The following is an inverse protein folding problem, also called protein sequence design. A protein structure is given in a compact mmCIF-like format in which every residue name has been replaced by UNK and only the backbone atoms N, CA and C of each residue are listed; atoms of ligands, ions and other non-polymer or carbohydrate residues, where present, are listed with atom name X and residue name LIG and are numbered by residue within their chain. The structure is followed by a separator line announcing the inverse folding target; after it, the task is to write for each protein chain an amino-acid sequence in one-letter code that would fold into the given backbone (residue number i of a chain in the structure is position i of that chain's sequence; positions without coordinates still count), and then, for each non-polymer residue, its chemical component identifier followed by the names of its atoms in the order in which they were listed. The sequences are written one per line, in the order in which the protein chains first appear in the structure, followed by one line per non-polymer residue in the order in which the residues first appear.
data_IF_087289116656
#
_entry.id   IF_087289116656
#
_cell.length_a   1.000
_cell.length_b   1.000
_cell.length_c   1.000
_cell.angle_alpha   90.00
_cell.angle_beta   90.00
_cell.angle_gamma   90.00
#
_symmetry.space_group_name_H-M   'P 1'
#
loop_
_entity.id
_entity.type
_entity.pdbx_description
1 polymer ?
#
# COMPACT_ATOMS: atom_id res chain seq x y z
N UNK A 1 0.52 3.39 -36.18
CA UNK A 1 1.39 2.61 -35.25
C UNK A 1 0.49 2.47 -34.38
N UNK A 2 0.62 1.73 -34.15
CA UNK A 2 -0.63 0.59 -32.55
C UNK A 2 0.63 1.07 -31.72
N UNK A 3 0.39 1.84 -30.38
CA UNK A 3 1.31 2.00 -29.33
C UNK A 3 1.15 1.13 -28.82
N UNK A 4 1.90 0.48 -27.92
CA UNK A 4 1.85 -0.16 -27.43
C UNK A 4 1.84 0.00 -25.82
N UNK A 5 0.58 -0.47 -25.00
CA UNK A 5 0.54 -0.14 -23.84
C UNK A 5 1.36 -0.72 -22.82
N UNK A 6 1.57 0.06 -22.21
CA UNK A 6 3.04 0.19 -21.29
C UNK A 6 2.32 0.19 -19.85
N UNK A 7 2.17 -1.00 -19.21
CA UNK A 7 2.23 -1.30 -17.73
C UNK A 7 3.00 -2.10 -17.15
N UNK A 8 2.22 -1.73 -15.61
CA UNK A 8 3.43 -1.64 -14.37
C UNK A 8 2.21 -2.66 -13.33
N UNK A 9 3.31 -3.64 -12.96
CA UNK A 9 2.59 -4.84 -11.96
C UNK A 9 2.98 -3.69 -10.59
N UNK A 10 2.30 -4.22 -9.57
CA UNK A 10 2.60 -3.97 -8.05
C UNK A 10 1.82 -5.22 -7.32
N UNK A 11 2.46 -6.15 -6.97
CA UNK A 11 2.09 -6.94 -5.89
C UNK A 11 3.53 -7.59 -4.90
N UNK A 12 3.17 -7.62 -3.86
CA UNK A 12 3.87 -8.13 -2.66
C UNK A 12 4.33 -9.67 -2.54
N UNK A 13 3.21 -10.34 -3.23
CA UNK A 13 3.79 -12.14 -3.56
C UNK A 13 4.56 -12.27 -4.98
N UNK A 14 5.43 -12.50 -4.52
CA UNK A 14 6.93 -12.86 -5.91
C UNK A 14 5.71 -13.69 -7.02
N UNK A 15 5.60 -15.08 -6.41
CA UNK A 15 4.81 -16.22 -7.49
C UNK A 15 3.99 -15.02 -8.48
N UNK A 16 2.63 -14.42 -7.44
CA UNK A 16 1.57 -13.99 -8.20
C UNK A 16 2.16 -13.08 -9.19
N UNK A 17 3.16 -12.16 -8.95
CA UNK A 17 3.64 -11.27 -9.69
C UNK A 17 4.27 -11.62 -11.16
N UNK A 18 5.28 -12.85 -10.60
CA UNK A 18 5.74 -13.13 -11.99
C UNK A 18 5.03 -14.16 -13.02
N UNK A 19 3.94 -14.57 -11.86
CA UNK A 19 2.66 -15.21 -13.21
C UNK A 19 2.37 -14.40 -14.00
N UNK A 20 1.61 -12.88 -13.50
CA UNK A 20 0.92 -11.93 -13.98
C UNK A 20 2.23 -11.29 -15.08
N UNK A 21 3.64 -11.33 -14.77
CA UNK A 21 4.22 -10.80 -15.95
C UNK A 21 5.02 -11.48 -16.58
N UNK A 22 4.54 -12.96 -16.70
CA UNK A 22 4.82 -14.01 -18.02
C UNK A 22 3.35 -13.47 -18.58
N UNK A 23 2.39 -13.69 -18.12
CA UNK A 23 1.06 -13.39 -19.12
C UNK A 23 0.88 -12.25 -19.95
N UNK A 24 1.50 -11.05 -19.37
CA UNK A 24 1.54 -9.63 -20.04
C UNK A 24 2.84 -10.16 -21.10
N UNK A 25 3.56 -10.48 -21.00
CA UNK A 25 4.75 -11.15 -21.84
C UNK A 25 4.11 -11.87 -23.21
N UNK A 26 3.26 -12.36 -23.05
CA UNK A 26 2.38 -13.42 -24.07
C UNK A 26 1.85 -12.26 -25.07
N UNK A 27 1.33 -11.21 -25.20
CA UNK A 27 0.73 -10.10 -25.36
C UNK A 27 1.74 -9.16 -26.48
N UNK A 28 1.72 -9.13 -27.86
CA UNK A 28 2.65 -7.96 -28.80
C UNK A 28 2.17 -6.68 -28.17
N UNK A 29 1.07 -6.61 -28.10
CA UNK A 29 0.86 -4.96 -27.93
C UNK A 29 0.96 -4.75 -26.53
N UNK A 30 1.43 -4.90 -25.51
CA UNK A 30 1.78 -4.57 -24.47
C UNK A 30 3.43 -4.40 -24.20
N UNK A 31 3.69 -3.72 -23.22
CA UNK A 31 5.05 -3.93 -22.65
C UNK A 31 4.99 -3.34 -21.26
N UNK A 32 5.56 -4.63 -20.43
CA UNK A 32 5.89 -4.92 -18.93
C UNK A 32 7.04 -2.86 -18.80
N UNK A 33 6.91 -2.31 -17.89
CA UNK A 33 7.68 -1.23 -17.97
C UNK A 33 8.23 -0.93 -16.26
N UNK A 34 7.54 -1.68 -15.42
CA UNK A 34 7.96 -1.77 -14.17
C UNK A 34 7.48 -2.87 -12.83
N UNK A 35 8.08 -3.92 -12.26
CA UNK A 35 7.44 -4.84 -11.36
C UNK A 35 7.72 -4.29 -9.93
N UNK A 36 6.40 -4.00 -8.73
CA UNK A 36 6.56 -3.97 -8.01
C UNK A 36 6.61 -4.16 -6.58
N UNK A 37 7.01 -4.77 -5.38
CA UNK A 37 6.79 -5.28 -4.34
C UNK A 37 6.05 -5.03 -3.04
N UNK A 38 6.22 -3.57 -3.31
CA UNK A 38 5.46 -2.95 -2.05
C UNK A 38 5.11 -1.85 -3.14
N UNK A 39 4.10 -1.09 -2.11
CA UNK A 39 3.11 0.33 -2.72
C UNK A 39 4.20 1.14 -2.83
N UNK A 40 4.75 1.52 -1.85
CA UNK A 40 5.89 2.46 -1.71
C UNK A 40 6.71 2.58 -3.01
N UNK A 41 7.28 0.85 -3.57
CA UNK A 41 7.81 0.99 -4.73
C UNK A 41 7.11 1.06 -6.41
N UNK A 42 5.86 0.96 -5.87
CA UNK A 42 4.58 0.79 -6.96
C UNK A 42 4.59 2.39 -7.43
N UNK A 43 4.03 3.58 -6.45
CA UNK A 43 4.10 4.89 -6.66
C UNK A 43 5.58 5.38 -7.38
N UNK A 44 6.58 5.11 -6.85
CA UNK A 44 8.19 5.76 -7.30
C UNK A 44 8.21 4.66 -8.56
N UNK A 45 8.33 3.94 -9.30
CA UNK A 45 7.86 2.86 -10.53
C UNK A 45 6.98 3.83 -11.26
N UNK A 46 5.80 4.40 -11.06
CA UNK A 46 4.76 5.12 -11.46
C UNK A 46 5.27 6.54 -12.14
N UNK A 47 5.38 7.09 -10.88
CA UNK A 47 6.47 8.48 -11.04
C UNK A 47 7.51 8.79 -11.73
N UNK A 48 8.61 7.28 -12.79
CA UNK A 48 9.60 7.27 -12.95
C UNK A 48 9.15 6.97 -14.17
N UNK A 49 8.18 5.60 -14.72
CA UNK A 49 7.99 5.34 -15.98
C UNK A 49 7.26 5.82 -16.50
N UNK A 50 5.74 6.38 -15.95
CA UNK A 50 4.95 7.06 -16.57
C UNK A 50 3.99 5.55 -17.45
N UNK A 51 3.39 4.60 -16.87
CA UNK A 51 2.99 3.84 -17.29
C UNK A 51 1.43 4.04 -17.95
N UNK A 52 0.90 3.49 -18.65
CA UNK A 52 -0.40 3.67 -19.47
C UNK A 52 -1.52 3.21 -18.19
N UNK A 53 -1.28 1.65 -17.80
CA UNK A 53 -2.24 1.10 -16.87
C UNK A 53 -1.18 0.92 -15.55
N UNK A 54 -1.72 0.58 -14.21
CA UNK A 54 -1.36 0.07 -13.67
C UNK A 54 -2.42 -1.51 -12.99
N UNK A 55 -1.26 -2.59 -12.82
CA UNK A 55 -2.17 -3.34 -12.16
C UNK A 55 -1.73 -3.48 -10.70
N UNK A 56 -2.59 -3.22 -9.80
CA UNK A 56 -2.26 -3.19 -8.29
C UNK A 56 -2.29 -4.01 -7.27
N UNK A 57 -2.07 -4.73 -6.71
CA UNK A 57 -3.05 -5.64 -5.85
C UNK A 57 -3.20 -4.99 -4.75
N UNK A 58 -4.38 -5.05 -3.90
CA UNK A 58 -4.79 -4.11 -2.72
C UNK A 58 -3.95 -4.15 -1.68
N UNK A 59 -3.33 -5.52 -1.40
CA UNK A 59 -3.06 -5.25 -0.32
C UNK A 59 -1.52 -5.92 -0.38
N UNK A 60 -1.20 -4.78 -0.36
CA UNK A 60 0.58 -4.59 -0.36
C UNK A 60 1.33 -4.10 0.88
N UNK A 61 2.40 -4.13 1.58
CA UNK A 61 3.53 -3.45 2.75
C UNK A 61 3.41 -2.61 2.54
N UNK A 62 3.64 -1.34 3.32
CA UNK A 62 3.96 -0.15 3.12
C UNK A 62 2.33 0.75 3.09
N UNK A 63 2.41 0.66 1.90
CA UNK A 63 1.06 1.43 1.32
C UNK A 63 0.23 -0.04 0.56
N UNK A 64 -0.81 -0.07 1.05
CA UNK A 64 -1.73 -0.82 0.40
C UNK A 64 -1.98 -0.18 -1.60
N UNK A 65 -3.10 -0.99 -2.14
CA UNK A 65 -3.46 -0.08 -3.63
C UNK A 65 -4.20 0.37 -3.25
N UNK A 66 -4.80 0.89 -2.35
CA UNK A 66 -5.99 2.44 -2.56
C UNK A 66 -5.35 3.61 -1.78
N UNK A 67 -3.88 3.22 -0.93
CA UNK A 67 -3.39 4.22 -0.87
C UNK A 67 -1.97 4.56 -1.89
N UNK A 68 -1.82 4.11 -2.60
CA UNK A 68 -0.88 4.30 -3.76
C UNK A 68 -1.34 4.88 -4.45
N UNK A 69 -3.18 4.72 -4.86
CA UNK A 69 -4.02 5.51 -5.91
C UNK A 69 -4.19 7.05 -5.04
N UNK A 70 -4.61 7.12 -3.97
CA UNK A 70 -4.46 8.66 -3.19
C UNK A 70 -3.74 9.33 -3.25
N UNK A 71 -2.37 8.44 -3.21
CA UNK A 71 -0.51 9.18 -3.29
C UNK A 71 -0.31 9.79 -4.57
N UNK A 72 -0.90 9.10 -5.90
CA UNK A 72 -0.50 9.30 -7.33
C UNK A 72 -0.86 10.86 -7.46
N UNK A 73 0.14 12.20 -8.03
CA UNK A 73 -0.56 13.22 -8.83
C UNK A 73 -1.69 12.89 -10.15
N UNK A 74 -2.64 13.49 -9.43
CA UNK A 74 -4.20 13.60 -10.76
C UNK A 74 -3.63 13.56 -11.92
N UNK A 75 -2.30 14.84 -12.46
CA UNK A 75 -2.25 14.52 -14.05
C UNK A 75 -1.05 13.34 -14.13
N UNK A 76 -0.63 12.99 -13.57
CA UNK A 76 0.66 11.82 -14.08
C UNK A 76 -0.87 9.91 -13.76
N UNK A 77 -1.56 10.05 -12.89
CA UNK A 77 -2.13 9.41 -13.42
C UNK A 77 -2.08 7.93 -13.57
N UNK A 78 -1.45 6.95 -14.05
CA UNK A 78 -2.60 5.36 -14.76
C UNK A 78 -3.81 5.24 -14.90
N UNK A 79 -4.01 4.98 -16.30
CA UNK A 79 -5.25 3.58 -15.64
C UNK A 79 -5.82 2.86 -14.45
N UNK A 80 -5.91 2.37 -13.87
CA UNK A 80 -6.11 1.43 -12.37
C UNK A 80 -7.13 0.24 -12.50
N UNK A 81 -6.15 -1.06 -12.49
CA UNK A 81 -7.41 -1.76 -12.28
C UNK A 81 -6.84 -2.75 -11.12
N UNK A 82 -7.30 -3.05 -10.43
CA UNK A 82 -6.98 -3.93 -9.16
C UNK A 82 -6.90 -5.93 -9.02
N UNK A 83 -5.92 -6.45 -8.72
CA UNK A 83 -5.76 -7.19 -9.15
C UNK A 83 -5.50 -8.12 -7.34
N UNK A 84 -5.92 -8.71 -7.06
CA UNK A 84 -6.30 -9.52 -5.84
C UNK A 84 -7.20 -10.70 -5.27
N UNK A 85 -6.83 -11.52 -4.10
CA UNK A 85 -7.19 -12.84 -3.67
C UNK A 85 -8.77 -12.49 -3.42
N UNK A 86 -9.12 -11.30 -2.56
CA UNK A 86 -10.61 -11.41 -2.19
C UNK A 86 -11.44 -10.45 -3.04
N UNK A 87 -12.53 -12.02 -2.98
CA UNK A 87 -14.04 -11.10 -3.71
C UNK A 87 -14.89 -10.53 -3.50
N UNK A 88 -14.85 -10.52 -2.17
CA UNK A 88 -15.63 -9.82 -1.19
C UNK A 88 -15.85 -8.44 -1.73
N UNK A 89 -14.77 -7.67 -2.16
CA UNK A 89 -14.45 -6.47 -2.68
C UNK A 89 -14.90 -5.94 -4.26
N UNK A 90 -15.24 -7.54 -4.84
CA UNK A 90 -15.22 -7.07 -6.85
C UNK A 90 -16.57 -6.33 -6.63
N UNK A 91 -17.41 -6.34 -5.84
CA UNK A 91 -18.81 -5.44 -5.60
C UNK A 91 -18.33 -3.79 -5.84
N UNK A 92 -17.99 -3.87 -4.91
CA UNK A 92 -17.35 -2.35 -4.43
C UNK A 92 -16.23 -1.75 -5.58
N UNK A 93 -15.64 -2.76 -6.04
CA UNK A 93 -14.59 -2.02 -7.15
C UNK A 93 -15.34 -1.31 -8.21
N UNK A 94 -16.36 -2.06 -8.49
CA UNK A 94 -17.10 -1.09 -9.43
C UNK A 94 -17.47 0.32 -9.06
N UNK A 95 -17.14 0.53 -7.45
CA UNK A 95 -17.73 2.05 -6.97
C UNK A 95 -16.56 3.00 -6.75
N UNK A 96 -15.06 2.12 -7.56
CA UNK A 96 -13.63 2.87 -7.19
C UNK A 96 -13.43 3.33 -9.13
N UNK A 97 -14.60 3.34 -10.02
CA UNK A 97 -14.21 3.65 -11.09
C UNK A 97 -13.13 3.14 -11.70
N UNK A 98 -12.21 2.02 -11.47
CA UNK A 98 -11.03 1.32 -11.74
C UNK A 98 -11.67 0.75 -13.27
N UNK A 99 -10.54 0.48 -14.10
CA UNK A 99 -10.93 -0.15 -15.49
C UNK A 99 -11.12 -1.67 -15.27
N UNK A 100 -11.07 -1.92 -14.42
CA UNK A 100 -11.37 -3.60 -13.90
C UNK A 100 -10.74 -4.19 -12.67
N UNK A 101 -11.20 -5.37 -12.34
CA UNK A 101 -10.80 -5.98 -10.37
C UNK A 101 -10.74 -7.41 -11.20
N UNK A 102 -9.42 -7.58 -10.83
CA UNK A 102 -9.11 -9.42 -11.07
C UNK A 102 -8.95 -10.12 -10.33
N UNK A 103 -9.83 -11.12 -9.95
CA UNK A 103 -9.13 -12.15 -9.00
C UNK A 103 -8.10 -13.08 -9.28
N UNK A 104 -7.53 -13.31 -8.32
CA UNK A 104 -6.16 -14.30 -8.44
C UNK A 104 -6.32 -15.41 -8.37
N UNK A 105 -6.44 -16.88 -9.34
CA UNK A 105 -5.41 -16.26 -9.85
C UNK A 105 -5.78 -16.00 -11.54
N UNK A 106 -5.11 -14.63 -11.85
CA UNK A 106 -5.75 -14.09 -13.47
C UNK A 106 -5.42 -15.64 -14.30
N UNK A 107 -6.92 -15.44 -15.34
CA UNK A 107 -7.04 -16.21 -16.22
C UNK A 107 -6.73 -15.03 -17.55
N UNK A 108 -6.10 -15.29 -19.11
CA UNK A 108 -5.62 -14.96 -19.30
C UNK A 108 -6.71 -13.65 -20.35
N UNK A 109 -7.61 -14.37 -20.76
CA UNK A 109 -9.10 -13.89 -21.68
C UNK A 109 -9.33 -12.65 -20.24
N UNK A 110 -9.49 -13.07 -19.62
CA UNK A 110 -9.94 -11.97 -18.34
C UNK A 110 -8.97 -10.55 -18.54
N UNK A 111 -7.59 -11.09 -17.99
CA UNK A 111 -6.26 -9.84 -18.44
C UNK A 111 -6.36 -9.28 -20.04
N UNK A 112 -6.66 -10.11 -20.86
CA UNK A 112 -6.98 -9.26 -22.33
C UNK A 112 -8.09 -8.15 -22.18
N UNK A 113 -9.38 -9.04 -21.80
CA UNK A 113 -10.45 -7.90 -21.69
C UNK A 113 -10.14 -6.81 -21.03
N UNK A 114 -9.42 -6.77 -19.84
CA UNK A 114 -9.03 -5.82 -19.33
C UNK A 114 -7.95 -4.77 -19.75
N UNK A 115 -6.91 -5.40 -20.60
CA UNK A 115 -5.88 -4.43 -21.67
C UNK A 115 -6.80 -3.92 -22.45
N UNK A 116 -7.69 -4.76 -23.35
CA UNK A 116 -8.84 -3.92 -24.17
C UNK A 116 -9.20 -2.97 -23.83
N UNK A 117 -10.39 -2.83 -22.47
CA UNK A 117 -10.91 -1.73 -22.06
C UNK A 117 -9.76 -0.47 -21.43
N UNK A 118 -8.67 -1.06 -21.01
CA UNK A 118 -7.58 -0.01 -21.01
C UNK A 118 -7.33 0.95 -22.18
N UNK A 119 -6.81 0.50 -23.48
CA UNK A 119 -6.79 1.17 -24.30
C UNK A 119 -8.01 1.96 -24.88
N UNK A 120 -9.01 1.21 -25.18
CA UNK A 120 -10.10 2.01 -25.31
C UNK A 120 -10.63 2.93 -24.62
N UNK A 121 -9.98 3.45 -22.94
CA UNK A 121 -10.64 4.49 -21.99
C UNK A 121 -9.20 5.02 -22.65
N UNK A 122 -7.91 4.57 -23.02
CA UNK A 122 -6.77 5.96 -23.27
C UNK A 122 -6.76 6.48 -24.82
N UNK A 123 -7.94 5.93 -25.49
CA UNK A 123 -8.23 6.82 -26.67
C UNK A 123 -9.03 8.13 -26.16
N UNK A 124 -9.87 8.00 -25.32
CA UNK A 124 -10.63 9.07 -25.20
C UNK A 124 -9.91 10.44 -24.62
N UNK A 125 -10.05 11.45 -25.67
CA UNK A 125 -9.34 12.88 -24.68
C UNK A 125 -9.06 13.39 -23.60
N UNK A 126 -10.24 12.96 -22.91
CA UNK A 126 -10.16 13.83 -21.50
C UNK A 126 -11.00 12.96 -20.25
N UNK A 127 -9.65 11.47 -20.07
CA UNK A 127 -10.10 10.30 -19.76
C UNK A 127 -8.91 11.28 -17.70
N UNK A 128 -8.24 11.28 -18.54
CA UNK A 128 -6.83 11.31 -17.09
C UNK A 128 -7.82 12.25 -15.73
N UNK A 129 -8.31 13.68 -15.94
CA UNK A 129 -8.69 14.28 -15.32
C UNK A 129 -10.09 13.80 -14.32
N UNK A 130 -10.84 13.10 -14.89
CA UNK A 130 -12.13 12.43 -14.71
C UNK A 130 -11.92 11.07 -14.02
N UNK A 131 -11.16 10.39 -14.55
CA UNK A 131 -10.48 8.72 -13.70
C UNK A 131 -10.15 9.33 -12.60
N UNK A 132 -8.54 10.55 -12.90
CA UNK A 132 -8.07 10.04 -11.79
C UNK A 132 -8.92 10.93 -10.22
N UNK A 133 -10.03 11.61 -11.01
CA UNK A 133 -10.79 12.05 -9.86
C UNK A 133 -11.47 11.28 -8.77
N UNK A 134 -12.36 10.55 -9.78
CA UNK A 134 -13.42 9.15 -9.12
C UNK A 134 -12.55 8.25 -8.21
N UNK A 135 -11.13 7.92 -9.22
CA UNK A 135 -10.64 6.76 -8.44
C UNK A 135 -10.11 7.10 -6.96
N UNK A 136 -9.60 8.14 -6.67
CA UNK A 136 -9.46 8.64 -5.36
C UNK A 136 -10.73 9.19 -4.58
N UNK A 137 -11.36 9.39 -5.23
CA UNK A 137 -12.49 9.83 -4.19
C UNK A 137 -13.50 8.41 -3.59
N UNK A 138 -13.55 7.48 -4.47
CA UNK A 138 -13.60 6.03 -3.81
C UNK A 138 -13.01 4.98 -3.00
N UNK A 139 -11.87 5.42 -3.79
CA UNK A 139 -10.15 5.07 -2.38
C UNK A 139 -10.36 5.09 -1.16
N UNK A 140 -10.76 6.98 -0.68
CA UNK A 140 -10.80 7.39 0.20
C UNK A 140 -12.56 7.06 0.41
N UNK A 141 -13.84 6.79 0.29
CA UNK A 141 -14.99 6.60 0.51
C UNK A 141 -14.16 4.41 1.48
N UNK A 142 -14.03 3.73 0.46
CA UNK A 142 -13.79 2.52 0.55
C UNK A 142 -13.29 1.91 1.93
N UNK A 143 -12.31 2.70 2.14
CA UNK A 143 -11.31 3.12 3.28
C UNK A 143 -11.68 3.46 4.55
N UNK A 144 -12.98 4.23 4.54
CA UNK A 144 -14.14 3.96 5.68
C UNK A 144 -15.06 3.43 5.65
N UNK A 145 -15.39 2.60 4.65
CA UNK A 145 -16.28 1.21 4.96
C UNK A 145 -16.05 -0.11 5.27
N UNK A 146 -14.43 -0.10 4.99
CA UNK A 146 -14.22 -1.69 4.74
C UNK A 146 -13.19 -2.27 5.38
N UNK A 147 -12.88 -1.14 6.48
CA UNK A 147 -12.19 -1.46 7.55
C UNK A 147 -12.54 -2.35 8.74
N UNK A 148 -11.39 -3.32 9.42
CA UNK A 148 -12.15 -4.26 10.18
C UNK A 148 -11.91 -3.26 11.36
N UNK A 149 -12.90 -4.20 12.49
CA UNK A 149 -13.01 -3.37 13.44
C UNK A 149 -11.63 -2.63 14.27
N UNK A 150 -11.23 -1.70 14.45
CA UNK A 150 -10.10 -1.40 14.86
C UNK A 150 -9.34 -1.78 16.67
N UNK A 151 -8.57 -2.68 16.74
CA UNK A 151 -8.07 -2.73 17.81
C UNK A 151 -7.97 -2.02 18.83
N UNK A 152 -8.06 -2.73 20.05
CA UNK A 152 -8.29 -1.77 21.24
C UNK A 152 -7.16 -2.31 21.82
N UNK A 153 -7.02 -3.78 22.20
CA UNK A 153 -6.19 -4.45 23.37
C UNK A 153 -5.39 -5.58 22.37
N UNK A 154 -4.07 -6.39 22.47
CA UNK A 154 -3.46 -7.25 21.71
C UNK A 154 -3.09 -8.13 22.63
N UNK A 155 -3.63 -9.61 22.26
CA UNK A 155 -3.41 -10.47 23.02
C UNK A 155 -1.92 -10.90 22.71
N UNK A 156 -1.26 -11.28 23.90
CA UNK A 156 0.46 -11.89 23.69
C UNK A 156 0.45 -12.67 24.58
N UNK A 157 1.02 -13.76 24.13
CA UNK A 157 1.03 -15.16 24.85
C UNK A 157 2.72 -14.93 25.32
N UNK A 158 2.92 -15.48 26.68
CA UNK A 158 3.81 -15.48 27.43
C UNK A 158 4.15 -16.33 28.30
N UNK A 159 4.68 -17.39 27.87
CA UNK A 159 4.83 -18.49 28.78
C UNK A 159 3.30 -19.04 28.94
N UNK A 160 3.12 -19.41 30.12
CA UNK A 160 1.44 -19.85 30.36
C UNK A 160 0.49 -18.71 30.19
N UNK A 161 0.87 -17.74 30.30
CA UNK A 161 0.00 -16.69 30.41
C UNK A 161 -0.36 -15.77 29.04
N UNK A 162 -1.51 -14.91 29.19
CA UNK A 162 -1.54 -14.65 28.11
C UNK A 162 -2.18 -13.08 28.84
N UNK A 163 -1.25 -11.90 28.10
CA UNK A 163 -1.02 -10.48 28.37
C UNK A 163 -1.95 -9.95 27.45
N UNK A 164 -2.46 -8.94 27.80
CA UNK A 164 -3.72 -7.97 27.17
C UNK A 164 -2.60 -6.41 27.16
N UNK A 165 -2.16 -6.43 25.84
CA UNK A 165 -1.42 -5.02 25.63
C UNK A 165 -2.58 -4.16 25.19
N UNK A 166 -2.63 -2.76 25.84
CA UNK A 166 -3.69 -1.95 25.63
C UNK A 166 -2.79 -1.08 23.88
N UNK A 167 -3.65 -1.21 22.50
CA UNK A 167 -3.19 -0.66 21.83
C UNK A 167 -2.40 1.16 22.14
N UNK A 168 -3.29 1.30 22.74
CA UNK A 168 -2.82 2.93 22.87
C UNK A 168 -1.49 3.00 23.73
N UNK A 169 -1.01 1.79 24.45
CA UNK A 169 0.69 2.11 25.43
C UNK A 169 1.28 1.30 24.27
N UNK A 170 0.78 1.27 22.99
CA UNK A 170 2.20 0.99 22.14
C UNK A 170 2.82 2.54 21.47
N UNK A 171 4.21 2.03 21.64
CA UNK A 171 4.91 2.66 20.72
C UNK A 171 5.36 3.03 19.60
N UNK A 172 5.73 1.12 19.60
CA UNK A 172 6.01 1.22 17.83
C UNK A 172 6.13 -0.65 17.96
N UNK A 173 5.99 -0.73 16.44
CA UNK A 173 5.86 -2.08 16.14
C UNK A 173 6.92 -2.63 14.84
N UNK A 174 7.65 -3.99 15.58
CA UNK A 174 9.16 -3.68 14.33
C UNK A 174 9.11 -5.21 13.72
N UNK A 175 8.77 -5.49 12.59
CA UNK A 175 8.77 -6.54 11.90
C UNK A 175 10.77 -7.31 11.86
N UNK A 176 10.48 -8.87 12.06
CA UNK A 176 12.00 -9.17 11.86
C UNK A 176 11.39 -10.74 11.89
N UNK A 177 12.27 -11.12 10.42
CA UNK A 177 11.00 -12.36 9.52
C UNK A 177 9.76 -12.27 9.74
N UNK A 178 9.27 -13.26 10.01
CA UNK A 178 7.74 -13.70 10.80
C UNK A 178 7.36 -13.30 12.50
N UNK A 179 8.19 -12.55 13.22
CA UNK A 179 8.00 -11.98 14.15
C UNK A 179 7.78 -10.80 14.20
N UNK A 180 6.39 -10.02 15.28
CA UNK A 180 6.62 -9.18 16.03
C UNK A 180 7.05 -8.45 16.77
N UNK A 181 7.87 -7.53 16.79
CA UNK A 181 8.42 -6.49 18.15
C UNK A 181 7.58 -5.46 18.81
N UNK A 182 6.61 -5.71 19.68
CA UNK A 182 5.52 -4.52 20.21
C UNK A 182 6.47 -3.84 20.94
N UNK A 183 6.60 -2.83 20.88
CA UNK A 183 7.08 -1.75 22.27
C UNK A 183 6.35 -0.69 22.72
N UNK A 184 6.12 -0.56 24.05
CA UNK A 184 5.60 0.24 24.94
C UNK A 184 5.98 1.02 24.97
N UNK A 185 4.98 2.48 25.31
CA UNK A 185 5.29 3.52 25.65
C UNK A 185 6.34 3.41 27.26
N UNK A 186 6.39 2.53 28.16
CA UNK A 186 7.48 2.32 29.28
C UNK A 186 8.76 1.19 28.46
N UNK A 187 8.91 1.23 27.65
CA UNK A 187 9.94 0.60 26.87
C UNK A 187 9.63 -0.81 27.15
N UNK A 188 9.20 -1.77 27.50
CA UNK A 188 8.32 -2.65 27.55
C UNK A 188 8.39 -3.69 26.51
N UNK A 189 8.86 -4.40 25.71
CA UNK A 189 9.30 -5.20 24.64
C UNK A 189 8.34 -6.50 24.80
N UNK A 190 7.68 -7.20 23.99
CA UNK A 190 7.09 -8.24 23.82
C UNK A 190 7.01 -8.73 21.89
N UNK A 191 6.43 -9.98 22.15
CA UNK A 191 6.71 -10.56 20.77
C UNK A 191 5.56 -11.40 20.59
N UNK A 192 5.23 -11.54 19.03
CA UNK A 192 3.79 -11.95 18.76
C UNK A 192 4.43 -12.62 17.02
N UNK A 193 3.60 -13.62 16.87
CA UNK A 193 3.92 -14.29 15.72
C UNK A 193 2.61 -13.44 14.78
N UNK A 194 2.67 -12.35 14.22
CA UNK A 194 1.58 -11.89 13.02
C UNK A 194 1.97 -11.24 12.11
N UNK A 195 1.26 -11.54 10.80
CA UNK A 195 1.57 -9.98 9.45
C UNK A 195 1.62 -9.13 10.07
N UNK A 196 2.79 -8.19 9.56
CA UNK A 196 2.83 -6.61 10.16
C UNK A 196 1.25 -6.41 9.54
N UNK A 197 1.11 -6.22 8.00
CA UNK A 197 -0.08 -5.82 7.50
C UNK A 197 -1.27 -6.12 8.14
N UNK A 198 -1.30 -7.48 8.53
CA UNK A 198 -2.85 -7.73 8.74
C UNK A 198 -3.24 -7.03 10.49
N UNK A 199 -1.84 -6.79 11.40
CA UNK A 199 -2.23 -5.82 12.07
C UNK A 199 -2.48 -4.36 12.19
N UNK A 200 -1.61 -3.58 10.86
CA UNK A 200 -1.46 -2.68 10.60
C UNK A 200 -3.44 -1.90 10.14
N UNK A 201 -3.80 -3.03 9.14
CA UNK A 201 -4.98 -2.63 8.65
C UNK A 201 -6.57 -2.67 10.26
N UNK A 202 -6.36 -3.23 11.17
CA UNK A 202 -6.64 -3.19 12.38
C UNK A 202 -5.95 -2.15 13.55
N UNK A 203 -5.34 -1.44 13.28
CA UNK A 203 -4.52 -0.01 13.76
C UNK A 203 -5.27 1.05 13.18
N UNK A 204 -5.42 1.62 14.46
CA UNK A 204 -6.14 3.21 13.84
C UNK A 204 -5.12 4.31 12.86
N UNK A 205 -5.38 4.46 11.88
CA UNK A 205 -4.03 4.87 10.91
C UNK A 205 -3.89 6.66 11.08
N UNK A 206 -5.32 7.46 11.84
CA UNK A 206 -4.48 8.32 13.19
C UNK A 206 -3.91 8.36 13.82
N UNK A 207 -3.45 7.56 14.25
CA UNK A 207 -2.20 6.64 15.57
C UNK A 207 -1.31 6.41 15.09
N UNK A 208 -1.54 5.49 14.01
CA UNK A 208 -0.18 4.66 13.61
C UNK A 208 -0.14 4.95 12.07
N UNK A 209 0.96 4.95 12.06
CA UNK A 209 2.07 5.54 10.82
C UNK A 209 3.13 4.37 10.19
N UNK A 210 3.21 4.11 9.11
CA UNK A 210 4.27 3.00 8.52
C UNK A 210 5.69 4.23 8.29
N UNK A 211 6.65 3.54 9.19
CA UNK A 211 7.43 4.15 8.93
C UNK A 211 8.81 3.88 8.07
N UNK A 212 8.51 2.57 7.16
CA UNK A 212 9.53 1.51 6.90
C UNK A 212 8.99 0.44 6.20
N UNK A 213 9.29 -0.61 5.83
CA UNK A 213 9.15 -1.52 5.32
C UNK A 213 8.59 -2.99 6.57
N UNK A 214 9.21 -3.03 7.20
CA UNK A 214 9.04 -3.38 8.73
C UNK A 214 8.49 -2.56 9.94
N UNK A 215 8.22 -1.10 9.91
CA UNK A 215 7.61 -0.37 11.06
C UNK A 215 7.06 0.11 11.34
N UNK A 216 5.84 0.17 12.35
CA UNK A 216 4.94 1.24 12.26
C UNK A 216 5.37 1.68 13.87
N UNK A 217 4.79 2.86 13.77
CA UNK A 217 4.90 4.00 15.37
C UNK A 217 3.75 4.43 15.46
N UNK A 218 3.46 5.19 16.33
CA UNK A 218 2.76 5.58 17.07
C UNK A 218 2.74 7.38 17.01
N UNK A 219 1.91 8.20 16.06
CA UNK A 219 2.21 9.37 15.97
C UNK A 219 2.05 10.08 17.17
N UNK A 220 1.53 9.63 18.06
CA UNK A 220 0.87 10.65 19.42
C UNK A 220 2.29 11.05 20.31
N UNK A 221 3.10 9.86 20.09
CA UNK A 221 4.57 9.47 20.65
C UNK A 221 5.64 9.93 19.79
N UNK A 222 5.63 10.38 18.24
CA UNK A 222 7.11 11.15 17.90
C UNK A 222 7.43 12.28 18.07
N UNK A 223 8.33 12.90 18.36
CA UNK A 223 9.32 14.15 18.81
C UNK A 223 9.74 14.79 18.25
N UNK A 224 10.92 13.91 17.23
CA UNK A 224 11.17 14.66 16.00
C UNK A 224 11.42 13.71 14.63
N UNK A 225 11.61 14.26 13.93
CA UNK A 225 12.11 13.62 12.53
C UNK A 225 13.48 14.09 12.34
N UNK A 226 14.34 13.57 12.25
CA UNK A 226 15.89 13.96 11.61
C UNK A 226 16.67 13.50 10.54
N UNK A 227 16.69 14.23 9.27
CA UNK A 227 17.87 14.10 7.94
C UNK A 227 18.69 13.53 8.67
N UNK A 228 18.93 11.89 7.77
CA UNK A 228 20.21 11.34 7.57
C UNK A 228 20.79 11.45 6.01
N UNK A 229 22.29 11.26 6.23
CA UNK A 229 22.84 11.23 5.30
C UNK A 229 21.90 10.39 3.92
N UNK A 230 22.17 10.56 2.61
CA UNK A 230 21.63 9.69 1.70
C UNK A 230 19.93 9.81 1.64
N UNK A 231 19.51 10.75 2.46
CA UNK A 231 17.88 10.86 2.07
C UNK A 231 16.75 10.32 3.09
N UNK A 232 16.82 9.48 3.75
CA UNK A 232 16.60 8.87 4.41
C UNK A 232 16.16 9.75 5.85
N UNK A 233 15.34 9.45 6.98
CA UNK A 233 15.30 10.21 8.62
C UNK A 233 15.39 9.75 9.37
N UNK A 234 15.44 9.45 10.55
CA UNK A 234 15.24 8.78 12.09
C UNK A 234 14.23 9.78 12.52
N UNK A 235 13.21 8.77 12.86
CA UNK A 235 11.99 9.33 14.30
C UNK A 235 12.27 8.97 15.27
N UNK A 236 12.29 9.84 16.31
CA UNK A 236 12.94 9.77 17.78
C UNK A 236 11.01 9.96 18.30
N UNK A 237 11.16 8.71 19.20
CA UNK A 237 9.64 8.59 19.76
C UNK A 237 9.75 9.22 21.26
N UNK A 238 8.36 9.51 21.54
CA UNK A 238 8.92 9.90 23.19
C UNK A 238 9.19 9.08 23.98
N UNK A 239 9.33 8.11 23.92
CA UNK A 239 9.90 6.58 25.02
C UNK A 239 11.56 6.91 24.69
N UNK A 240 11.94 7.60 23.87
CA UNK A 240 13.59 7.86 23.51
C UNK A 240 14.12 7.01 22.47
N UNK A 241 13.12 5.94 21.85
CA UNK A 241 13.13 4.70 21.02
C UNK A 241 13.39 5.36 19.77
N UNK A 242 14.87 5.22 18.66
CA UNK A 242 14.97 5.79 17.43
C UNK A 242 14.52 4.84 16.34
N UNK A 243 14.13 5.47 15.31
CA UNK A 243 13.49 4.14 14.19
C UNK A 243 13.46 4.95 13.01
N UNK A 244 14.36 4.03 12.09
CA UNK A 244 14.64 4.36 10.82
C UNK A 244 13.20 4.42 9.35
N UNK A 245 12.98 5.78 8.99
CA UNK A 245 12.20 5.94 8.12
C UNK A 245 12.73 6.52 7.18
N UNK A 246 11.76 5.59 6.09
CA UNK A 246 12.25 5.58 4.56
C UNK A 246 11.94 7.02 3.73
N UNK A 247 13.06 7.24 2.73
CA UNK A 247 12.61 8.48 2.04
C UNK A 247 11.43 9.15 2.20
N UNK A 248 10.64 7.99 1.24
CA UNK A 248 8.48 8.21 0.86
C UNK A 248 7.95 8.43 2.36
N UNK A 249 8.06 7.78 2.97
CA UNK A 249 7.53 7.83 4.68
C UNK A 249 8.07 9.24 5.28
N UNK A 250 9.43 9.53 5.07
CA UNK A 250 9.99 11.24 5.52
C UNK A 250 8.53 12.07 4.78
N UNK A 251 8.53 11.50 3.41
CA UNK A 251 7.89 12.71 2.86
C UNK A 251 6.61 13.22 2.52
N UNK A 252 5.49 11.92 3.40
CA UNK A 252 4.29 11.51 3.43
C UNK A 252 4.42 12.25 5.22
N UNK A 253 5.29 12.36 6.18
CA UNK A 253 4.96 12.07 7.32
C UNK A 253 5.24 14.04 7.67
N UNK A 254 5.70 14.67 6.52
CA UNK A 254 6.39 16.10 6.32
C UNK A 254 4.97 16.64 6.14
N UNK A 255 4.33 15.98 4.93
CA UNK A 255 2.95 16.58 4.28
C UNK A 255 1.79 16.48 5.27
N UNK A 256 1.89 15.23 5.99
CA UNK A 256 0.92 15.32 6.98
C UNK A 256 0.94 16.21 8.66
N UNK A 257 2.23 16.36 9.00
CA UNK A 257 2.64 17.33 9.85
C UNK A 257 2.55 18.68 9.65
N UNK A 258 3.32 18.93 8.81
CA UNK A 258 3.28 20.49 8.10
C UNK A 258 2.35 20.72 7.55
N UNK A 259 1.07 20.78 8.11
CA UNK A 259 -0.13 20.80 7.27
C UNK A 259 -0.87 21.75 8.39
N UNK A 260 -0.08 22.58 8.98
CA UNK A 260 -0.28 23.80 10.02
C UNK A 260 -0.45 24.70 9.45
#
# INVERSE_FOLDING_TARGET
MNQTLRVLIADDERPARSFLAALLRGFDDVTLVGEAETGTQAVELIEATHPDLALLDLQMPELDGLSVVRMLDKKRMPLIAFVTAYDEYAVKAFELNAVDYLLKPVDTARLRATLNRAQERLEQSDWRAAEATRVQAAATDYDQTTRPPLLERIPVRQRDEILIIPVKELASIVSDGDLLHLTTIKNESYTITYRLKDLEARLDPAKFIRLGRGTLANLDLLRRVSPLPGGTYVATLANGQQLNVSRLQGRILREQLLKL
#
